data_IF_862677549307
#
_entry.id   IF_862677549307
#
_cell.length_a   1.000
_cell.length_b   1.000
_cell.length_c   1.000
_cell.angle_alpha   90.00
_cell.angle_beta   90.00
_cell.angle_gamma   90.00
#
_symmetry.space_group_name_H-M   'P 1'
#
loop_
_entity.id
_entity.type
_entity.pdbx_description
1 polymer ?
#
# COMPACT_ATOMS: atom_id res chain seq x y z
N UNK A 1 37.41 17.63 24.32
CA UNK A 1 36.95 17.42 25.06
C UNK A 1 35.87 16.46 24.55
N UNK A 2 35.84 15.30 24.39
CA UNK A 2 35.56 14.15 23.65
C UNK A 2 33.88 14.33 23.87
N UNK A 3 32.72 14.39 22.97
CA UNK A 3 31.46 14.17 22.98
C UNK A 3 30.89 12.94 23.55
N UNK A 4 30.84 12.41 24.64
CA UNK A 4 30.32 10.74 24.61
C UNK A 4 29.02 10.88 24.29
N UNK A 5 29.02 10.22 22.77
CA UNK A 5 27.73 10.00 22.23
C UNK A 5 26.74 9.01 23.57
N UNK A 6 25.36 9.40 24.25
CA UNK A 6 24.82 8.54 25.01
C UNK A 6 24.19 7.63 23.71
N UNK A 7 24.48 6.52 23.83
CA UNK A 7 23.61 5.05 23.27
C UNK A 7 22.56 5.05 23.95
N UNK A 8 21.58 6.17 23.60
CA UNK A 8 20.03 5.48 23.80
C UNK A 8 19.70 3.77 23.83
N UNK A 9 20.07 3.31 24.48
CA UNK A 9 19.78 1.92 25.14
C UNK A 9 18.24 1.71 24.55
N UNK A 10 18.17 0.95 23.68
CA UNK A 10 16.68 0.69 23.02
C UNK A 10 16.26 -0.27 24.12
N UNK A 11 15.67 -0.39 24.72
CA UNK A 11 14.43 -1.13 26.52
C UNK A 11 13.74 -2.09 24.60
N UNK A 12 14.65 -3.45 25.08
CA UNK A 12 13.76 -4.58 24.21
C UNK A 12 11.97 -4.97 24.94
N UNK A 13 11.12 -4.12 24.21
CA UNK A 13 9.96 -4.15 24.64
C UNK A 13 9.18 -5.93 24.02
N UNK A 14 9.14 -6.79 24.86
CA UNK A 14 8.08 -7.99 24.06
C UNK A 14 6.79 -7.13 24.67
N UNK A 15 6.15 -7.69 23.83
CA UNK A 15 4.48 -7.18 23.78
C UNK A 15 3.45 -8.52 24.42
N UNK A 16 2.61 -8.41 25.07
CA UNK A 16 1.86 -9.49 25.41
C UNK A 16 1.19 -9.76 23.82
N UNK A 17 0.66 -11.41 23.96
CA UNK A 17 -0.56 -11.99 23.08
C UNK A 17 -1.61 -11.17 22.32
N UNK A 18 -2.05 -10.49 21.54
CA UNK A 18 -3.31 -9.76 21.04
C UNK A 18 -4.35 -10.47 21.06
N UNK A 19 -5.58 -10.42 22.26
CA UNK A 19 -6.90 -10.99 22.13
C UNK A 19 -7.79 -10.68 20.67
N UNK A 20 -8.04 -12.05 20.22
CA UNK A 20 -9.10 -11.63 18.77
C UNK A 20 -10.14 -10.52 18.81
N UNK A 21 -10.87 -9.95 17.70
CA UNK A 21 -11.74 -9.18 17.83
C UNK A 21 -10.83 -7.72 17.88
N UNK A 22 -12.03 -6.84 17.19
CA UNK A 22 -11.68 -4.90 16.98
C UNK A 22 -11.40 -4.40 18.26
N UNK A 23 -12.24 -4.54 18.88
CA UNK A 23 -12.53 -3.81 20.44
C UNK A 23 -10.96 -4.20 21.20
N UNK A 24 -10.99 -5.31 21.14
CA UNK A 24 -9.35 -5.84 21.54
C UNK A 24 -8.02 -5.40 20.99
N UNK A 25 -7.89 -5.71 19.76
CA UNK A 25 -7.10 -4.77 18.55
C UNK A 25 -6.71 -3.71 19.09
N UNK A 26 -7.82 -2.70 18.91
CA UNK A 26 -8.07 -1.23 19.59
C UNK A 26 -7.34 -0.80 20.53
N UNK A 27 -8.02 -1.83 22.08
CA UNK A 27 -7.04 -1.42 23.10
C UNK A 27 -5.69 -1.78 23.61
N UNK A 28 -5.39 -2.90 22.28
CA UNK A 28 -3.90 -3.36 22.53
C UNK A 28 -3.25 -2.50 22.00
N UNK A 29 -3.40 -1.75 20.47
CA UNK A 29 -2.82 -0.70 19.98
C UNK A 29 -3.06 0.62 21.04
N UNK A 30 -4.10 0.95 21.90
CA UNK A 30 -4.20 1.89 22.73
C UNK A 30 -3.04 2.23 24.07
N UNK A 31 -3.14 0.73 24.53
CA UNK A 31 -2.50 0.53 25.51
C UNK A 31 -0.55 0.22 25.20
N UNK A 32 -0.24 -0.17 23.54
CA UNK A 32 1.36 -0.78 23.40
C UNK A 32 2.04 0.10 22.03
N UNK A 33 0.89 0.76 21.48
CA UNK A 33 1.45 1.12 20.34
C UNK A 33 0.74 2.78 19.89
N UNK A 34 -0.08 3.17 21.15
CA UNK A 34 -0.32 4.91 20.90
C UNK A 34 0.33 5.71 20.74
N UNK A 35 1.68 6.20 21.09
CA UNK A 35 2.53 7.08 20.94
C UNK A 35 3.14 6.46 19.52
N UNK A 36 2.96 5.61 18.78
CA UNK A 36 3.12 5.41 17.44
C UNK A 36 2.28 5.91 16.24
N UNK A 37 1.20 6.45 16.58
CA UNK A 37 -0.18 6.94 15.78
C UNK A 37 -0.52 8.15 15.65
N UNK A 38 -1.20 8.72 14.99
CA UNK A 38 -1.73 10.30 14.42
C UNK A 38 -3.25 10.20 15.31
N UNK A 39 -3.99 10.74 15.72
CA UNK A 39 -5.27 11.04 16.28
C UNK A 39 -5.38 9.88 16.79
N UNK A 40 -7.20 9.68 16.79
CA UNK A 40 -7.50 9.01 18.09
C UNK A 40 -7.29 7.19 17.30
N UNK A 41 -7.34 6.47 18.50
CA UNK A 41 -6.98 4.81 18.27
C UNK A 41 -8.42 4.49 17.71
N UNK A 42 -8.95 4.45 17.03
CA UNK A 42 -9.81 3.27 16.43
C UNK A 42 -9.65 2.39 14.83
N UNK A 43 -9.87 1.69 14.59
CA UNK A 43 -9.92 0.98 13.69
C UNK A 43 -10.89 1.47 12.75
N UNK A 44 -10.95 0.42 11.63
CA UNK A 44 -11.69 0.71 10.10
C UNK A 44 -12.96 0.51 10.56
N UNK A 45 -13.70 1.47 10.33
CA UNK A 45 -15.51 1.12 9.56
C UNK A 45 -15.95 0.42 8.83
N UNK A 46 -15.06 0.41 8.20
CA UNK A 46 -15.19 -0.58 6.50
C UNK A 46 -14.81 -1.68 6.69
N UNK A 47 -13.70 -2.38 7.10
CA UNK A 47 -12.55 -2.96 6.67
C UNK A 47 -11.99 -3.97 8.36
N UNK A 48 -12.09 -5.08 8.13
CA UNK A 48 -11.45 -5.37 9.36
C UNK A 48 -10.40 -6.51 8.43
N UNK A 49 -9.20 -6.81 9.75
CA UNK A 49 -7.77 -7.55 9.32
C UNK A 49 -7.95 -9.13 9.41
N UNK A 50 -7.11 -9.50 9.37
CA UNK A 50 -7.22 -11.49 9.47
C UNK A 50 -7.27 -11.89 8.29
N UNK A 51 -7.13 -13.17 8.39
CA UNK A 51 -7.05 -14.11 6.98
C UNK A 51 -8.67 -14.45 7.40
N UNK A 52 -9.41 -14.71 8.24
CA UNK A 52 -10.86 -15.06 7.72
C UNK A 52 -11.86 -14.15 7.12
N UNK A 53 -11.25 -12.70 7.34
CA UNK A 53 -11.96 -11.50 7.06
C UNK A 53 -11.16 -11.25 5.42
N UNK A 54 -9.93 -12.07 4.91
CA UNK A 54 -9.60 -11.85 3.65
C UNK A 54 -10.54 -12.57 2.66
N UNK A 55 -10.32 -13.87 3.40
CA UNK A 55 -11.18 -14.73 2.57
C UNK A 55 -12.69 -14.92 2.05
N UNK A 56 -12.84 -14.17 3.45
CA UNK A 56 -14.98 -13.84 3.17
C UNK A 56 -14.78 -12.77 2.11
N UNK A 57 -14.06 -12.00 2.32
CA UNK A 57 -14.43 -11.04 1.18
C UNK A 57 -14.01 -11.28 -0.04
N UNK A 58 -12.82 -11.95 -0.94
CA UNK A 58 -12.50 -12.86 -1.86
C UNK A 58 -13.77 -13.91 -1.96
N UNK A 59 -14.01 -14.25 -1.51
CA UNK A 59 -15.63 -15.38 -1.75
C UNK A 59 -16.66 -15.04 -1.90
N UNK A 60 -16.89 -13.25 -1.43
CA UNK A 60 -18.08 -12.00 -1.76
C UNK A 60 -17.98 -11.53 -2.62
N UNK A 61 -16.88 -11.43 -3.47
CA UNK A 61 -16.36 -11.24 -4.40
C UNK A 61 -16.95 -10.94 -5.99
N UNK A 62 -17.77 -10.44 -6.73
CA UNK A 62 -18.45 -10.97 -7.51
C UNK A 62 -17.56 -9.81 -8.79
N UNK A 63 -17.31 -10.37 -9.80
CA UNK A 63 -16.64 -9.77 -10.57
C UNK A 63 -17.21 -8.86 -11.82
N UNK A 64 -18.36 -9.75 -11.72
CA UNK A 64 -19.99 -9.55 -12.89
C UNK A 64 -20.24 -8.13 -12.81
N UNK A 65 -19.64 -7.19 -13.85
CA UNK A 65 -20.14 -6.07 -13.98
C UNK A 65 -19.14 -4.52 -13.45
N UNK A 66 -18.03 -5.60 -13.78
CA UNK A 66 -16.69 -4.61 -12.68
C UNK A 66 -16.08 -3.68 -14.01
N UNK A 67 -15.86 -4.16 -15.05
CA UNK A 67 -15.98 -3.22 -16.10
C UNK A 67 -16.21 -1.59 -16.26
N UNK A 68 -17.85 -2.13 -16.01
CA UNK A 68 -18.53 -0.89 -16.14
C UNK A 68 -18.87 0.20 -14.31
N UNK A 69 -18.29 -1.04 -13.67
CA UNK A 69 -18.96 -0.03 -12.14
C UNK A 69 -17.63 0.02 -11.31
N UNK A 70 -16.49 -0.08 -11.56
CA UNK A 70 -15.30 -0.41 -10.78
C UNK A 70 -14.93 0.72 -10.10
N UNK A 71 -15.49 2.29 -11.00
CA UNK A 71 -15.23 3.48 -11.00
C UNK A 71 -16.24 4.27 -10.69
N UNK A 72 -17.56 3.69 -10.25
CA UNK A 72 -18.21 4.20 -9.58
C UNK A 72 -18.10 4.55 -8.20
N UNK A 73 -18.62 5.66 -7.41
CA UNK A 73 -17.90 6.19 -6.23
C UNK A 73 -19.53 6.24 -5.23
N UNK A 74 -20.42 7.08 -5.79
CA UNK A 74 -21.54 6.55 -5.32
C UNK A 74 -22.70 6.31 -5.55
N UNK A 75 -23.94 6.22 -4.77
CA UNK A 75 -24.09 6.00 -3.47
C UNK A 75 -23.58 4.53 -3.73
N UNK A 76 -23.07 4.13 -2.52
CA UNK A 76 -21.82 2.89 -2.63
C UNK A 76 -22.34 1.57 -2.44
N UNK A 77 -23.88 1.21 -2.86
CA UNK A 77 -24.67 0.30 -3.71
C UNK A 77 -24.14 0.29 -5.39
N UNK A 78 -23.66 1.16 -6.08
CA UNK A 78 -23.19 1.09 -7.22
C UNK A 78 -22.15 0.60 -7.46
N UNK A 79 -21.30 0.51 -6.35
CA UNK A 79 -19.76 0.82 -6.70
C UNK A 79 -19.63 -0.96 -7.29
N UNK A 80 -18.55 -1.15 -8.26
CA UNK A 80 -18.03 -2.58 -8.26
C UNK A 80 -16.81 -2.91 -7.93
N UNK A 81 -15.94 -1.98 -7.28
CA UNK A 81 -14.30 -2.28 -6.96
C UNK A 81 -14.57 -3.47 -5.81
N UNK A 82 -13.57 -3.93 -5.53
CA UNK A 82 -13.32 -5.49 -4.89
C UNK A 82 -12.89 -5.22 -3.22
N UNK A 83 -12.48 -4.15 -2.74
CA UNK A 83 -11.53 -4.23 -1.89
C UNK A 83 -10.82 -4.71 -1.13
N UNK A 84 -10.46 -5.95 -2.20
CA UNK A 84 -9.67 -6.11 -1.47
C UNK A 84 -8.10 -6.15 -1.58
N UNK A 85 -7.66 -4.66 -2.08
CA UNK A 85 -6.14 -4.20 -1.77
C UNK A 85 -5.74 -4.30 -0.63
N UNK A 86 -6.60 -4.13 0.43
CA UNK A 86 -6.00 -4.04 1.39
C UNK A 86 -4.89 -5.43 2.42
N UNK A 87 -6.31 -6.23 1.83
CA UNK A 87 -5.32 -8.09 2.18
C UNK A 87 -4.70 -8.62 1.09
N UNK A 88 -3.85 -7.66 -0.25
CA UNK A 88 -3.03 -7.99 -0.96
C UNK A 88 -2.02 -7.41 -0.75
N UNK A 89 -2.29 -6.09 0.28
CA UNK A 89 -1.16 -4.96 0.64
C UNK A 89 -0.36 -5.99 1.48
N UNK A 90 -1.14 -6.52 2.49
CA UNK A 90 -0.86 -7.14 3.83
C UNK A 90 -0.29 -8.65 3.41
N UNK A 91 -0.62 -9.52 2.36
CA UNK A 91 -0.27 -10.41 1.95
C UNK A 91 -1.01 -11.44 2.37
N UNK A 92 -2.33 -11.13 3.49
CA UNK A 92 -3.29 -11.90 3.43
C UNK A 92 -3.97 -13.04 2.07
N UNK A 93 -3.83 -12.17 0.97
CA UNK A 93 -4.37 -12.84 -0.01
C UNK A 93 -3.11 -12.53 -0.94
N UNK A 94 -2.50 -13.43 -2.11
CA UNK A 94 -1.85 -13.44 -2.93
C UNK A 94 -2.58 -12.86 -4.29
N UNK A 95 -1.44 -11.70 -5.29
CA UNK A 95 -2.29 -11.60 -6.35
C UNK A 95 -2.56 -13.18 -7.21
N UNK A 96 -2.05 -14.14 -6.90
CA UNK A 96 -2.69 -15.66 -8.28
C UNK A 96 -3.75 -15.75 -7.19
N UNK A 97 -3.90 -15.84 -6.10
CA UNK A 97 -4.91 -16.08 -5.46
C UNK A 97 -6.53 -15.62 -5.82
N UNK A 98 -6.16 -14.32 -6.00
CA UNK A 98 -6.98 -13.00 -6.73
C UNK A 98 -7.44 -13.17 -7.67
N UNK A 99 -6.14 -13.45 -8.67
CA UNK A 99 -6.53 -13.55 -10.15
C UNK A 99 -7.31 -15.09 -10.67
N UNK A 100 -7.13 -15.92 -9.58
CA UNK A 100 -7.30 -17.67 -9.98
C UNK A 100 -8.96 -17.57 -9.45
N UNK A 101 -9.27 -16.67 -8.81
CA UNK A 101 -11.24 -16.63 -7.98
C UNK A 101 -11.76 -16.23 -9.02
N UNK A 102 -11.21 -15.38 -9.76
CA UNK A 102 -11.90 -14.32 -10.79
C UNK A 102 -12.54 -15.28 -12.27
N UNK A 103 -11.72 -16.32 -12.29
CA UNK A 103 -11.31 -17.39 -13.57
C UNK A 103 -12.71 -17.67 -14.22
N UNK A 104 -13.70 -17.90 -13.32
CA UNK A 104 -14.93 -18.21 -14.44
C UNK A 104 -16.46 -17.04 -14.22
N UNK A 105 -16.25 -16.15 -14.33
CA UNK A 105 -16.50 -14.55 -14.37
C UNK A 105 -17.05 -13.95 -15.77
N UNK A 106 -17.56 -13.42 -16.43
CA UNK A 106 -17.56 -12.03 -17.58
C UNK A 106 -16.41 -12.40 -18.23
N UNK A 107 -16.34 -12.70 -19.24
CA UNK A 107 -14.50 -12.42 -20.03
C UNK A 107 -14.26 -11.19 -20.10
N UNK A 108 -15.02 -10.14 -20.26
CA UNK A 108 -14.41 -8.30 -19.88
C UNK A 108 -14.40 -7.87 -18.86
N UNK A 109 -15.30 -8.31 -17.71
CA UNK A 109 -15.00 -7.91 -16.32
C UNK A 109 -13.50 -8.52 -15.79
N UNK A 110 -13.59 -10.24 -16.26
CA UNK A 110 -12.22 -10.61 -15.97
C UNK A 110 -10.80 -10.18 -16.14
N UNK A 111 -11.17 -9.72 -17.85
CA UNK A 111 -9.92 -9.47 -18.77
C UNK A 111 -10.08 -8.27 -18.11
N UNK A 112 -10.46 -6.77 -17.46
CA UNK A 112 -10.40 -5.91 -16.88
C UNK A 112 -9.64 -5.68 -15.39
N UNK A 113 -10.48 -6.87 -14.56
CA UNK A 113 -9.87 -7.14 -13.48
C UNK A 113 -8.69 -7.48 -13.22
N UNK A 114 -8.07 -8.51 -13.60
CA UNK A 114 -6.87 -8.86 -13.80
C UNK A 114 -5.82 -7.77 -14.75
N UNK A 115 -6.13 -6.72 -15.47
CA UNK A 115 -5.46 -6.10 -15.46
C UNK A 115 -4.81 -4.71 -14.32
N UNK A 116 -5.80 -4.76 -13.78
CA UNK A 116 -5.97 -3.87 -12.36
C UNK A 116 -5.06 -4.62 -11.60
N UNK A 117 -5.03 -5.89 -11.68
CA UNK A 117 -4.06 -6.97 -10.67
C UNK A 117 -2.85 -6.91 -11.47
N UNK A 118 -2.47 -6.90 -12.87
CA UNK A 118 -1.01 -6.54 -12.72
C UNK A 118 -0.63 -4.78 -13.00
N UNK A 119 -1.68 -3.83 -12.60
CA UNK A 119 -0.73 -2.78 -12.21
C UNK A 119 -0.62 -2.59 -10.86
N UNK A 120 -1.07 -3.55 -9.80
CA UNK A 120 -0.43 -3.86 -8.56
C UNK A 120 0.82 -4.37 -8.40
N UNK A 121 1.14 -5.36 -9.35
CA UNK A 121 2.49 -5.77 -9.85
C UNK A 121 3.43 -5.04 -10.47
N UNK A 122 2.84 -4.86 -11.60
CA UNK A 122 4.12 -3.04 -12.21
C UNK A 122 4.02 -2.41 -10.94
N UNK A 123 3.06 -1.94 -10.22
CA UNK A 123 3.61 -1.09 -9.15
C UNK A 123 4.77 -1.37 -8.06
N UNK A 124 4.96 -2.80 -7.54
CA UNK A 124 5.47 -3.60 -6.74
C UNK A 124 7.22 -3.55 -7.50
N UNK A 125 7.18 -4.01 -9.16
CA UNK A 125 8.27 -4.13 -9.56
C UNK A 125 9.07 -2.84 -9.50
N UNK A 126 8.41 -1.65 -9.82
CA UNK A 126 9.09 -0.57 -9.96
C UNK A 126 9.12 -0.02 -9.12
N UNK A 127 8.42 -0.24 -7.80
CA UNK A 127 9.31 0.24 -6.30
C UNK A 127 10.64 -0.41 -6.13
N UNK A 128 10.28 -2.20 -6.08
CA UNK A 128 11.58 -2.95 -6.02
C UNK A 128 12.69 -2.41 -6.26
N UNK A 129 12.63 -1.73 -7.67
CA UNK A 129 13.36 -1.48 -8.27
C UNK A 129 13.95 -0.10 -8.27
N UNK A 130 13.19 1.09 -7.96
CA UNK A 130 13.70 2.13 -7.93
C UNK A 130 13.55 2.38 -6.84
N UNK A 131 13.50 2.40 -5.89
CA UNK A 131 13.09 2.29 -4.17
C UNK A 131 12.73 4.22 -3.94
N UNK A 132 14.07 4.39 -3.32
CA UNK A 132 13.87 6.20 -2.75
C UNK A 132 13.43 7.25 -4.18
N UNK A 133 14.22 7.25 -5.56
CA UNK A 133 14.02 7.54 -6.76
C UNK A 133 12.74 7.65 -6.90
N UNK A 134 11.36 6.27 -6.37
CA UNK A 134 10.71 6.94 -6.65
C UNK A 134 9.54 8.01 -5.76
N UNK A 135 9.83 8.74 -5.02
CA UNK A 135 9.82 10.13 -4.18
C UNK A 135 9.90 10.95 -5.14
N UNK A 136 10.66 11.62 -6.13
CA UNK A 136 10.53 12.42 -7.11
C UNK A 136 9.95 12.47 -8.22
N UNK A 137 9.28 12.75 -9.44
CA UNK A 137 8.70 12.59 -10.21
C UNK A 137 10.01 11.83 -11.87
N UNK A 138 9.07 10.44 -12.49
CA UNK A 138 9.81 9.80 -13.06
C UNK A 138 10.30 10.77 -14.25
N UNK A 139 9.16 11.54 -14.35
CA UNK A 139 9.57 11.86 -16.24
C UNK A 139 10.05 13.79 -16.02
N UNK A 140 9.36 14.49 -15.31
CA UNK A 140 8.95 15.80 -15.12
C UNK A 140 8.61 15.91 -13.13
N UNK A 141 8.63 16.83 -12.97
CA UNK A 141 8.36 17.37 -11.55
C UNK A 141 7.24 18.53 -12.36
N UNK A 142 6.10 18.95 -11.04
CA UNK A 142 5.07 20.01 -11.17
C UNK A 142 6.29 20.91 -10.61
N UNK A 143 5.85 22.46 -11.47
CA UNK A 143 6.68 23.46 -10.22
C UNK A 143 4.78 23.97 -9.59
N UNK A 144 5.92 23.79 -8.27
CA UNK A 144 5.18 24.44 -7.27
C UNK A 144 5.64 25.57 -6.98
N UNK A 145 3.76 26.26 -6.69
CA UNK A 145 4.18 27.81 -6.70
C UNK A 145 4.73 27.89 -4.80
N UNK A 146 6.22 27.91 -4.60
CA UNK A 146 6.54 28.27 -3.15
C UNK A 146 5.84 29.23 -2.42
N UNK A 147 4.81 29.97 -2.57
CA UNK A 147 3.83 30.55 -1.86
C UNK A 147 2.69 30.22 -1.20
N UNK A 148 2.60 29.39 -2.08
CA UNK A 148 1.21 27.91 -1.29
C UNK A 148 1.88 27.20 -0.42
N UNK A 149 1.83 27.55 0.78
CA UNK A 149 2.48 27.00 2.38
C UNK A 149 1.59 25.60 1.98
N UNK A 150 1.79 24.81 2.81
CA UNK A 150 0.95 23.76 3.03
C UNK A 150 -0.46 23.78 3.40
N UNK A 151 -1.40 23.81 2.08
CA UNK A 151 -2.73 24.29 2.64
C UNK A 151 -3.62 22.91 3.35
N UNK A 152 -4.15 23.03 3.98
CA UNK A 152 -5.35 21.66 4.35
C UNK A 152 -5.90 21.98 3.16
N UNK A 153 -6.79 20.59 3.30
CA UNK A 153 -7.98 20.42 1.94
C UNK A 153 -9.09 20.96 2.46
N UNK A 154 -9.64 21.67 1.20
CA UNK A 154 -10.71 22.42 1.16
C UNK A 154 -11.97 21.58 0.82
N UNK A 155 -12.58 21.35 2.36
CA UNK A 155 -13.66 20.40 2.72
C UNK A 155 -15.06 21.28 2.26
N UNK A 156 -15.25 22.26 1.46
CA UNK A 156 -16.39 23.12 0.95
C UNK A 156 -17.15 22.47 -0.25
N UNK A 157 -16.12 21.82 -0.52
CA UNK A 157 -16.97 20.80 -1.85
C UNK A 157 -17.65 19.38 -1.10
N UNK A 158 -18.56 19.15 -1.43
CA UNK A 158 -19.21 17.98 -0.81
C UNK A 158 -18.74 16.80 -1.41
N UNK A 159 -17.80 16.87 -2.96
CA UNK A 159 -17.48 15.47 -3.40
C UNK A 159 -16.06 15.18 -2.97
N UNK A 160 -15.11 16.22 -2.60
CA UNK A 160 -14.16 16.31 -1.81
C UNK A 160 -14.06 15.89 -0.48
N UNK A 161 -14.87 16.82 0.92
CA UNK A 161 -15.91 16.09 1.84
C UNK A 161 -15.80 14.83 2.37
N UNK A 162 -16.92 14.12 1.62
CA UNK A 162 -17.40 13.26 1.82
C UNK A 162 -16.23 11.61 1.46
N UNK A 163 -15.52 12.23 0.71
CA UNK A 163 -14.88 11.34 0.12
C UNK A 163 -12.92 11.29 1.24
N UNK A 164 -12.89 12.29 1.75
CA UNK A 164 -11.88 12.76 2.71
C UNK A 164 -12.62 11.84 4.30
N UNK A 165 -13.76 12.50 4.34
CA UNK A 165 -14.16 11.46 5.43
C UNK A 165 -14.20 9.80 5.29
N UNK A 166 -14.34 9.45 3.74
CA UNK A 166 -14.58 7.79 3.68
C UNK A 166 -12.76 7.33 3.76
N UNK A 167 -11.79 8.51 3.76
CA UNK A 167 -10.60 8.15 3.78
C UNK A 167 -10.21 7.94 4.92
N UNK A 168 -10.50 8.65 6.12
CA UNK A 168 -10.50 8.85 7.47
C UNK A 168 -11.07 8.43 8.23
N UNK A 169 -12.41 7.84 7.94
CA UNK A 169 -12.77 6.31 9.05
C UNK A 169 -12.83 5.24 8.55
N UNK A 170 -12.59 5.20 6.96
CA UNK A 170 -12.51 3.56 6.32
C UNK A 170 -10.90 3.55 6.25
N UNK A 171 -10.22 4.28 5.99
CA UNK A 171 -9.07 3.83 5.45
C UNK A 171 -8.52 3.12 4.43
N UNK A 172 -9.95 3.79 2.93
CA UNK A 172 -10.29 3.14 2.15
C UNK A 172 -10.85 3.67 0.74
N UNK A 173 -10.40 3.67 0.07
CA UNK A 173 -11.34 4.27 -1.54
C UNK A 173 -11.32 3.86 -2.85
N UNK A 174 -12.33 4.21 -3.98
CA UNK A 174 -12.60 3.22 -4.65
C UNK A 174 -11.00 4.01 -5.59
N UNK A 175 -10.98 3.92 -6.24
CA UNK A 175 -9.27 4.52 -7.32
C UNK A 175 -9.78 5.90 -7.98
N UNK A 176 -11.32 5.87 -8.36
CA UNK A 176 -11.73 7.15 -8.84
C UNK A 176 -11.68 8.22 -8.07
N UNK A 177 -12.07 7.80 -6.78
CA UNK A 177 -12.05 9.21 -5.80
C UNK A 177 -10.46 9.21 -5.23
N UNK A 178 -9.75 8.36 -4.92
CA UNK A 178 -7.96 8.91 -5.02
C UNK A 178 -7.67 9.96 -6.23
N UNK A 179 -8.09 9.74 -7.59
CA UNK A 179 -7.74 10.42 -8.68
C UNK A 179 -8.75 11.98 -8.47
N UNK A 180 -9.62 11.89 -7.93
CA UNK A 180 -9.92 13.15 -7.55
C UNK A 180 -9.36 14.28 -6.73
N UNK A 181 -8.80 13.63 -5.03
CA UNK A 181 -7.97 13.95 -4.23
C UNK A 181 -6.86 14.77 -5.08
N UNK A 182 -5.89 13.42 -5.66
CA UNK A 182 -4.56 13.65 -6.24
C UNK A 182 -4.76 14.97 -6.92
N UNK A 183 -6.01 14.97 -8.18
CA UNK A 183 -6.10 15.48 -8.63
C UNK A 183 -6.58 17.23 -8.32
N UNK A 184 -6.99 17.45 -7.41
CA UNK A 184 -7.98 18.30 -6.53
C UNK A 184 -6.57 19.31 -6.03
N UNK A 185 -5.52 18.60 -5.37
CA UNK A 185 -4.59 18.99 -4.59
C UNK A 185 -3.55 19.31 -5.13
N UNK A 186 -3.16 18.43 -6.64
CA UNK A 186 -2.04 18.96 -7.11
C UNK A 186 -2.17 19.61 -7.91
N UNK A 187 -3.22 19.35 -8.68
CA UNK A 187 -3.33 19.49 -10.61
C UNK A 187 -4.09 21.26 -10.40
N UNK A 188 -4.85 21.25 -9.31
CA UNK A 188 -5.81 22.28 -9.31
C UNK A 188 -5.26 23.45 -8.16
N UNK A 189 -4.93 22.76 -7.25
CA UNK A 189 -4.70 23.82 -5.61
C UNK A 189 -3.01 24.22 -5.68
N UNK A 190 -2.09 23.24 -6.92
CA UNK A 190 -0.54 23.52 -6.65
C UNK A 190 0.62 23.06 -5.62
N UNK A 191 -0.64 22.82 -5.16
CA UNK A 191 0.31 21.76 -3.77
C UNK A 191 1.49 20.37 -3.76
N UNK A 192 2.09 20.55 -3.40
CA UNK A 192 3.36 19.35 -3.49
C UNK A 192 2.50 18.31 -3.68
N UNK A 193 2.66 17.26 -4.40
CA UNK A 193 2.09 16.04 -4.94
C UNK A 193 2.45 14.88 -3.77
N UNK A 194 3.93 15.11 -3.42
CA UNK A 194 4.42 14.67 -2.32
C UNK A 194 3.85 14.30 -0.57
N UNK A 195 3.02 15.42 -0.31
CA UNK A 195 2.71 15.82 0.93
C UNK A 195 1.21 14.91 0.67
N UNK A 196 0.39 15.38 -0.48
CA UNK A 196 -0.88 14.61 -0.64
C UNK A 196 -0.79 13.07 -0.61
N UNK A 197 0.51 12.48 -1.15
CA UNK A 197 0.59 10.96 -1.45
C UNK A 197 1.30 10.38 0.38
N UNK A 198 1.91 11.38 1.18
CA UNK A 198 1.80 10.87 2.92
C UNK A 198 0.78 11.24 3.37
N UNK A 199 -0.25 11.91 3.05
CA UNK A 199 -1.50 11.91 3.68
C UNK A 199 -1.93 10.73 3.73
N UNK A 200 -2.45 10.26 2.04
CA UNK A 200 -2.73 9.27 1.61
C UNK A 200 -2.28 7.95 2.38
N UNK A 201 -1.03 7.91 2.53
CA UNK A 201 -0.22 6.62 3.31
C UNK A 201 -0.62 6.63 4.53
N UNK A 202 -0.64 7.87 5.30
CA UNK A 202 -1.17 7.73 6.47
C UNK A 202 -2.52 7.19 7.07
N UNK A 203 -3.43 7.39 6.00
CA UNK A 203 -4.55 7.09 6.26
C UNK A 203 -4.78 5.49 5.97
N UNK A 204 -4.67 5.11 4.74
CA UNK A 204 -5.06 3.73 3.24
C UNK A 204 -4.73 2.74 4.40
N UNK A 205 -5.52 1.98 4.85
CA UNK A 205 -5.03 0.68 4.80
C UNK A 205 -3.75 -0.27 3.95
N UNK A 206 -4.31 -0.05 2.45
CA UNK A 206 -3.68 -0.76 1.62
C UNK A 206 -2.64 0.34 1.87
N UNK A 207 -1.98 1.35 2.03
CA UNK A 207 -1.23 2.41 1.97
C UNK A 207 0.53 2.14 1.12
N UNK A 208 0.61 2.04 -0.19
CA UNK A 208 1.75 1.27 0.08
C UNK A 208 2.54 2.39 -1.11
N UNK A 209 4.05 2.73 -0.88
CA UNK A 209 4.80 3.49 -1.41
C UNK A 209 5.11 2.88 -2.72
N UNK A 210 4.33 1.95 -2.98
CA UNK A 210 4.91 1.20 -4.76
C UNK A 210 2.98 1.74 -5.17
N UNK A 211 2.24 1.11 -5.09
CA UNK A 211 1.14 1.64 -5.88
C UNK A 211 0.35 2.80 -5.53
N UNK A 212 0.42 3.55 -4.12
CA UNK A 212 -0.03 4.77 -3.74
C UNK A 212 0.78 5.86 -4.53
N UNK A 213 2.01 5.51 -4.15
CA UNK A 213 3.16 6.84 -5.08
C UNK A 213 2.87 6.55 -6.65
N UNK A 214 2.70 5.28 -7.11
CA UNK A 214 2.43 5.10 -8.79
C UNK A 214 1.32 5.73 -9.56
N UNK A 215 0.11 5.67 -8.29
CA UNK A 215 -1.40 6.26 -8.37
C UNK A 215 -1.04 8.44 -9.01
N UNK A 216 -0.67 8.65 -7.59
CA UNK A 216 -0.11 9.97 -7.88
C UNK A 216 0.74 10.70 -8.89
N UNK A 217 1.68 9.84 -9.18
CA UNK A 217 2.60 10.20 -10.50
C UNK A 217 1.90 10.29 -11.69
N UNK A 218 0.87 9.53 -11.31
CA UNK A 218 0.01 9.38 -12.72
C UNK A 218 -1.00 10.03 -13.14
N UNK A 219 -1.86 10.65 -11.86
CA UNK A 219 -2.72 11.56 -11.65
C UNK A 219 -2.11 13.17 -11.94
N UNK A 220 -1.40 13.35 -11.37
CA UNK A 220 -0.23 14.40 -11.58
C UNK A 220 0.13 14.70 -12.98
N UNK A 221 0.53 13.91 -13.64
CA UNK A 221 1.32 14.03 -14.86
C UNK A 221 3.11 14.22 -14.86
N UNK A 222 3.34 14.09 -13.42
CA UNK A 222 5.04 13.74 -13.20
C UNK A 222 5.45 11.96 -13.46
N UNK A 223 4.73 11.08 -13.66
CA UNK A 223 4.82 10.06 -14.37
C UNK A 223 4.62 9.82 -15.44
N UNK A 224 3.35 10.43 -15.86
CA UNK A 224 2.26 10.29 -17.72
C UNK A 224 2.71 10.82 -18.20
N UNK A 225 1.80 11.22 -19.76
CA UNK A 225 2.60 12.48 -20.96
C UNK A 225 1.12 13.35 -20.26
N UNK A 226 0.37 13.51 -19.30
CA UNK A 226 -0.49 14.97 -18.79
C UNK A 226 -1.15 14.44 -17.99
N UNK A 227 -1.62 15.17 -17.13
CA UNK A 227 -2.30 15.19 -15.95
C UNK A 227 -3.67 15.15 -15.82
N UNK A 228 -4.40 13.90 -14.98
CA UNK A 228 -5.39 14.08 -14.83
C UNK A 228 -7.07 14.75 -14.35
N UNK A 229 -7.54 15.18 -14.89
CA UNK A 229 -8.37 16.70 -14.44
C UNK A 229 -9.56 16.01 -13.79
N UNK A 230 -9.89 16.47 -12.82
CA UNK A 230 -10.96 16.14 -12.16
C UNK A 230 -11.96 17.71 -11.82
N UNK A 231 -13.26 17.70 -12.79
CA UNK A 231 -14.36 18.13 -12.64
C UNK A 231 -15.53 17.89 -12.09
N UNK A 232 -16.73 18.50 -12.15
CA UNK A 232 -17.80 17.98 -11.93
C UNK A 232 -19.08 17.10 -13.05
N UNK A 233 -18.21 17.43 -14.19
CA UNK A 233 -19.12 16.03 -14.57
C UNK A 233 -18.42 14.80 -14.16
N UNK A 234 -17.28 14.52 -13.81
CA UNK A 234 -17.03 12.97 -13.65
C UNK A 234 -17.69 12.85 -12.12
N UNK A 235 -17.59 14.43 -11.28
CA UNK A 235 -18.75 13.48 -9.98
C UNK A 235 -19.87 13.16 -10.13
N UNK A 236 -20.90 14.15 -11.67
CA UNK A 236 -21.87 13.78 -11.72
C UNK A 236 -22.81 12.29 -12.57
N UNK A 237 -21.72 11.89 -12.72
CA UNK A 237 -21.45 10.75 -13.74
C UNK A 237 -20.75 9.78 -12.80
N UNK A 238 -20.00 9.96 -11.97
CA UNK A 238 -19.61 8.63 -11.20
C UNK A 238 -20.17 8.50 -9.68
N UNK A 239 -20.62 9.62 -9.23
CA UNK A 239 -21.52 10.11 -8.01
C UNK A 239 -22.62 10.30 -8.14
N UNK A 240 -23.95 9.76 -8.95
CA UNK A 240 -25.21 10.84 -8.54
C UNK A 240 -25.68 11.22 -7.69
N UNK A 241 -26.59 12.01 -7.49
CA UNK A 241 -26.94 12.55 -6.00
C UNK A 241 -25.88 13.17 -5.11
N UNK A 242 -24.58 13.17 -5.32
CA UNK A 242 -23.55 13.19 -4.39
C UNK A 242 -23.76 14.90 -4.32
N UNK A 243 -23.95 15.61 -5.69
CA UNK A 243 -24.16 17.35 -5.85
C UNK A 243 -25.21 18.28 -5.43
N UNK A 244 -25.51 17.08 -4.71
CA UNK A 244 -27.36 17.40 -4.16
C UNK A 244 -27.18 18.03 -2.99
N UNK A 245 -28.03 19.29 -2.97
CA UNK A 245 -27.67 19.98 -1.11
C UNK A 245 -25.98 20.83 -1.17
N UNK A 246 -25.21 20.64 -2.22
CA UNK A 246 -23.96 21.05 -1.93
C UNK A 246 -23.57 22.66 -2.14
N UNK A 247 -23.22 23.15 -1.18
CA UNK A 247 -22.86 24.93 -0.68
C UNK A 247 -22.79 25.78 -2.07
N UNK A 248 -21.84 24.89 -2.63
CA UNK A 248 -21.60 25.58 -4.33
C UNK A 248 -22.45 25.61 -5.17
N UNK A 249 -23.75 24.95 -4.98
CA UNK A 249 -24.58 24.63 -6.26
C UNK A 249 -24.10 25.11 -7.34
N UNK A 250 -24.81 26.14 -8.15
CA UNK A 250 -24.33 26.41 -9.39
C UNK A 250 -23.04 26.94 -9.66
N UNK A 251 -22.70 27.35 -8.56
CA UNK A 251 -20.72 28.06 -8.47
C UNK A 251 -20.16 27.55 -8.58
N UNK A 252 -20.06 25.90 -8.87
CA UNK A 252 -19.37 24.98 -8.61
C UNK A 252 -17.68 25.39 -8.69
N UNK A 253 -16.74 25.24 -8.22
CA UNK A 253 -15.26 25.63 -8.39
C UNK A 253 -14.57 24.30 -9.25
N UNK A 254 -15.36 22.95 -9.28
CA UNK A 254 -14.83 22.32 -10.18
C UNK A 254 -15.95 22.11 -11.68
N UNK A 255 -16.39 23.33 -11.70
CA UNK A 255 -17.35 23.18 -13.34
C UNK A 255 -16.62 22.83 -14.66
N UNK A 256 -15.67 23.64 -14.81
CA UNK A 256 -14.49 23.36 -16.04
C UNK A 256 -13.64 22.76 -15.27
N UNK A 257 -12.74 21.73 -16.42
CA UNK A 257 -11.41 21.11 -16.31
C UNK A 257 -10.34 21.95 -15.97
N UNK A 258 -9.41 21.42 -14.86
CA UNK A 258 -8.77 22.21 -14.73
C UNK A 258 -7.57 22.55 -16.04
N UNK A 259 -6.45 23.56 -15.78
CA UNK A 259 -5.56 23.72 -17.37
C UNK A 259 -4.42 22.88 -16.96
N UNK A 260 -3.67 22.23 -17.48
CA UNK A 260 -2.77 21.60 -17.68
C UNK A 260 -1.39 22.60 -16.37
N UNK A 261 -0.93 21.80 -14.93
CA UNK A 261 0.19 22.70 -14.64
C UNK A 261 1.13 22.66 -15.15
N UNK A 262 2.31 23.58 -14.88
CA UNK A 262 3.74 23.69 -15.61
C UNK A 262 4.13 22.48 -15.08
N UNK A 263 5.35 22.57 -15.85
CA UNK A 263 6.30 21.13 -15.57
C UNK A 263 7.88 21.28 -15.52
N UNK A 264 8.40 21.02 -14.70
CA UNK A 264 10.02 21.39 -15.18
C UNK A 264 10.67 20.21 -15.43
N UNK A 265 12.02 20.18 -15.34
CA UNK A 265 12.62 19.00 -15.50
C UNK A 265 13.00 18.28 -14.19
N UNK A 266 12.77 17.26 -13.97
CA UNK A 266 12.71 15.85 -12.94
C UNK A 266 14.46 16.32 -12.11
N UNK A 267 14.25 16.38 -10.60
CA UNK A 267 16.01 16.26 -9.97
C UNK A 267 16.52 14.77 -10.18
N UNK A 268 17.91 14.82 -10.62
CA UNK A 268 18.46 13.59 -11.07
C UNK A 268 18.45 12.83 -12.45
N UNK A 269 18.93 11.98 -12.44
CA UNK A 269 19.07 11.25 -14.02
C UNK A 269 17.81 10.44 -14.21
N UNK A 270 17.23 10.98 -15.37
CA UNK A 270 16.08 9.80 -15.98
C UNK A 270 16.80 8.56 -15.78
N UNK A 271 14.90 7.82 -15.17
CA UNK A 271 14.97 6.32 -15.08
C UNK A 271 15.32 5.94 -16.52
N UNK A 272 16.41 4.86 -16.51
CA UNK A 272 16.54 4.54 -17.72
C UNK A 272 15.46 3.71 -18.12
N UNK A 273 15.81 3.54 -19.43
CA UNK A 273 14.36 3.27 -20.79
C UNK A 273 14.17 1.51 -19.92
N UNK A 274 16.12 0.96 -20.07
CA UNK A 274 16.25 -0.10 -20.10
C UNK A 274 17.39 -0.34 -18.41
N UNK A 275 16.68 -1.19 -17.57
CA UNK A 275 17.61 -1.10 -16.33
C UNK A 275 18.84 -1.87 -16.70
N UNK A 276 20.03 -1.47 -16.27
CA UNK A 276 21.09 -2.07 -16.50
C UNK A 276 21.26 -3.26 -15.12
N UNK A 277 20.46 -2.93 -14.20
CA UNK A 277 20.84 -3.86 -12.89
C UNK A 277 20.04 -4.91 -13.39
N UNK A 278 20.81 -5.89 -11.91
CA UNK A 278 20.31 -7.55 -11.86
C UNK A 278 19.03 -7.63 -11.36
N UNK A 279 18.21 -7.83 -11.98
CA UNK A 279 16.79 -7.73 -11.38
C UNK A 279 16.28 -8.96 -10.51
N UNK A 280 17.40 -9.79 -9.88
CA UNK A 280 17.43 -10.58 -8.84
C UNK A 280 17.27 -9.96 -7.56
N UNK A 281 18.20 -8.72 -7.58
CA UNK A 281 18.04 -8.14 -6.20
C UNK A 281 16.80 -7.00 -6.08
N UNK A 282 16.15 -7.16 -7.22
CA UNK A 282 14.06 -6.93 -6.87
C UNK A 282 13.50 -7.84 -6.44
N UNK A 283 14.27 -9.07 -7.42
CA UNK A 283 12.95 -10.29 -7.55
C UNK A 283 12.90 -11.06 -6.17
N UNK A 284 14.50 -10.72 -5.52
CA UNK A 284 14.58 -11.76 -4.51
C UNK A 284 14.55 -13.44 -5.06
N UNK A 285 14.76 -14.34 -4.04
CA UNK A 285 15.27 -15.57 -4.45
C UNK A 285 14.51 -15.96 -5.34
N UNK A 286 14.76 -17.25 -6.60
CA UNK A 286 13.74 -18.02 -7.36
C UNK A 286 13.58 -19.34 -6.65
N UNK A 287 14.39 -19.75 -5.45
CA UNK A 287 14.31 -20.90 -5.11
C UNK A 287 14.31 -20.24 -3.45
N UNK A 288 14.18 -20.96 -2.42
CA UNK A 288 14.36 -21.37 -0.90
C UNK A 288 15.73 -21.24 -0.83
N UNK A 289 16.38 -20.43 -0.41
CA UNK A 289 18.08 -20.28 0.11
C UNK A 289 17.91 -20.60 1.49
N UNK A 290 18.59 -21.59 2.03
CA UNK A 290 18.36 -22.04 3.38
C UNK A 290 20.08 -22.62 3.62
N UNK A 291 20.69 -21.84 4.67
CA UNK A 291 22.24 -21.90 5.00
C UNK A 291 22.13 -22.70 6.31
N UNK A 292 20.93 -23.03 6.71
CA UNK A 292 20.73 -23.41 8.32
C UNK A 292 18.85 -23.92 9.15
N UNK A 293 19.22 -24.63 10.06
CA UNK A 293 17.58 -24.38 10.47
C UNK A 293 17.71 -23.29 11.31
N UNK A 294 16.33 -22.95 11.07
CA UNK A 294 15.71 -21.82 11.52
C UNK A 294 15.35 -22.07 13.23
N UNK A 295 15.27 -21.45 14.04
CA UNK A 295 14.84 -21.79 15.33
C UNK A 295 13.19 -20.65 15.46
N UNK A 296 12.71 -19.51 14.49
CA UNK A 296 11.55 -19.21 14.16
C UNK A 296 11.03 -18.38 12.79
N UNK A 297 10.07 -18.01 12.75
CA UNK A 297 9.89 -17.34 11.60
C UNK A 297 9.18 -15.94 11.34
N UNK A 298 10.38 -14.70 10.95
CA UNK A 298 10.08 -13.78 11.26
C UNK A 298 9.09 -12.54 10.27
N UNK A 299 8.41 -13.11 10.23
CA UNK A 299 7.05 -12.37 9.83
C UNK A 299 6.74 -11.06 9.83
N UNK A 300 6.88 -10.60 8.71
CA UNK A 300 6.39 -9.08 8.05
C UNK A 300 5.07 -8.61 7.75
N UNK A 301 5.13 -7.09 7.74
CA UNK A 301 3.85 -6.27 7.71
C UNK A 301 3.54 -6.41 5.77
N UNK A 302 4.44 -7.62 5.16
CA UNK A 302 4.22 -7.40 3.12
C UNK A 302 3.53 -9.14 3.58
N UNK A 303 3.28 -9.97 4.30
CA UNK A 303 2.96 -11.68 4.03
C UNK A 303 2.57 -11.69 5.61
N UNK A 304 1.48 -11.54 6.13
CA UNK A 304 0.81 -12.12 7.29
C UNK A 304 -0.05 -13.56 7.12
N UNK A 305 -0.22 -13.72 5.71
CA UNK A 305 -1.44 -14.33 5.02
C UNK A 305 -0.90 -15.63 5.41
N UNK A 306 -2.10 -16.82 5.86
CA UNK A 306 -1.76 -18.26 5.95
C UNK A 306 -1.04 -18.33 4.75
N UNK A 307 -0.85 -18.50 3.86
CA UNK A 307 -0.25 -18.84 2.64
C UNK A 307 0.70 -18.08 2.26
N UNK A 308 1.69 -17.63 3.68
CA UNK A 308 3.07 -16.91 3.75
C UNK A 308 4.03 -18.37 3.42
N UNK A 309 5.01 -18.28 2.58
CA UNK A 309 6.29 -18.76 1.65
C UNK A 309 6.70 -19.84 3.24
N UNK A 310 7.41 -19.14 4.14
CA UNK A 310 8.28 -18.91 5.04
C UNK A 310 7.22 -19.87 6.14
N UNK A 311 5.76 -19.36 6.57
CA UNK A 311 5.22 -19.99 7.40
C UNK A 311 4.72 -21.45 6.77
N UNK A 312 4.22 -21.89 5.42
CA UNK A 312 4.10 -23.33 5.00
C UNK A 312 4.94 -24.17 4.89
N UNK A 313 6.82 -23.50 4.93
CA UNK A 313 7.56 -24.30 5.10
C UNK A 313 7.83 -24.65 6.24
N UNK A 314 8.00 -23.53 7.46
CA UNK A 314 8.34 -23.89 8.35
C UNK A 314 7.06 -23.82 9.50
N UNK A 315 5.84 -25.03 9.66
CA UNK A 315 5.22 -25.12 9.88
C UNK A 315 5.12 -25.01 11.46
N UNK A 316 5.84 -26.05 12.11
CA UNK A 316 6.15 -26.11 13.69
C UNK A 316 7.33 -25.02 14.14
N UNK A 317 7.74 -23.65 13.64
CA UNK A 317 8.44 -22.90 14.11
C UNK A 317 7.43 -21.78 14.78
N UNK A 318 7.92 -21.57 15.75
CA UNK A 318 7.16 -19.60 16.40
C UNK A 318 7.11 -18.85 15.62
N UNK A 319 6.36 -17.60 15.81
CA UNK A 319 6.14 -16.64 14.36
C UNK A 319 6.78 -15.47 15.26
N UNK A 320 7.45 -14.74 14.78
CA UNK A 320 7.91 -13.39 15.42
C UNK A 320 7.62 -12.00 14.73
N UNK A 321 7.31 -11.26 15.22
CA UNK A 321 6.49 -10.16 14.55
C UNK A 321 6.91 -9.17 15.57
N UNK A 322 8.03 -8.08 14.86
CA UNK A 322 8.50 -6.65 15.68
C UNK A 322 8.00 -5.47 14.63
N UNK A 323 6.71 -4.70 15.57
CA UNK A 323 6.70 -3.35 15.15
C UNK A 323 7.57 -2.62 15.13
N UNK A 324 8.44 -2.34 13.97
CA UNK A 324 9.23 -1.59 13.87
C UNK A 324 9.11 -0.10 14.11
N UNK A 325 9.48 0.20 15.64
CA UNK A 325 9.19 1.79 16.20
C UNK A 325 10.07 2.59 15.94
N UNK A 326 11.11 2.62 15.05
CA UNK A 326 11.62 3.48 14.35
C UNK A 326 11.32 3.99 12.78
N UNK A 327 10.45 2.77 12.24
CA UNK A 327 9.94 3.03 11.23
C UNK A 327 8.74 3.91 11.43
N UNK A 328 7.95 3.15 12.35
CA UNK A 328 6.33 3.68 12.47
C UNK A 328 6.46 5.00 13.19
N UNK A 329 7.05 5.63 13.92
CA UNK A 329 6.83 6.47 14.35
C UNK A 329 7.55 7.68 13.45
N UNK A 330 8.58 7.23 12.44
CA UNK A 330 8.49 8.27 10.88
C UNK A 330 7.37 8.76 10.03
N UNK A 331 6.60 7.35 9.82
CA UNK A 331 5.21 7.51 9.01
C UNK A 331 4.15 7.88 9.65
N UNK A 332 4.02 7.87 11.07
CA UNK A 332 3.06 8.97 11.69
C UNK A 332 1.71 8.27 11.34
N UNK A 333 0.99 7.00 10.76
CA UNK A 333 0.26 6.41 10.49
C UNK A 333 -0.96 6.92 11.67
N UNK A 334 -2.37 6.66 10.80
CA UNK A 334 -3.37 6.32 11.62
C UNK A 334 -3.38 5.06 12.06
N UNK A 335 -4.23 5.04 13.55
CA UNK A 335 -4.84 3.84 14.45
C UNK A 335 -5.04 2.91 13.07
N UNK A 336 -5.48 3.10 12.66
CA UNK A 336 -6.52 2.15 11.20
C UNK A 336 -5.60 0.80 10.99
N UNK A 337 -4.32 1.11 10.57
CA UNK A 337 -3.39 0.07 9.71
C UNK A 337 -3.17 -0.58 11.22
N UNK A 338 -2.39 -0.14 12.03
CA UNK A 338 -2.00 -0.94 13.59
C UNK A 338 -2.84 -1.49 14.10
N UNK A 339 -4.31 -1.10 13.76
CA UNK A 339 -5.48 -2.16 14.48
C UNK A 339 -5.62 -3.31 13.48
N UNK A 340 -5.51 -3.22 11.98
CA UNK A 340 -5.57 -4.12 11.05
C UNK A 340 -4.29 -5.12 11.23
N UNK A 341 -3.34 -4.88 11.68
CA UNK A 341 -2.15 -5.73 11.83
C UNK A 341 -2.35 -6.48 12.78
N UNK A 342 -2.88 -5.89 14.10
CA UNK A 342 -2.83 -6.77 15.28
C UNK A 342 -4.23 -7.63 15.35
N UNK A 343 -5.01 -6.99 14.76
CA UNK A 343 -6.21 -8.25 13.96
C UNK A 343 -5.78 -9.60 13.69
N UNK A 344 -4.97 -9.24 12.12
CA UNK A 344 -4.33 -10.24 11.90
C UNK A 344 -3.31 -11.24 12.51
N UNK A 345 -2.42 -10.32 13.31
CA UNK A 345 -1.43 -10.86 14.19
C UNK A 345 -2.44 -12.11 15.53
N UNK A 346 -3.43 -11.41 15.73
CA UNK A 346 -4.40 -12.47 17.02
C UNK A 346 -4.84 -13.23 16.63
N UNK A 347 -5.68 -13.72 15.29
CA UNK A 347 -6.39 -14.50 14.46
C UNK A 347 -4.75 -15.46 14.31
N UNK A 348 -3.82 -15.22 13.83
CA UNK A 348 -2.73 -16.03 13.66
C UNK A 348 -2.31 -16.79 14.90
N UNK A 349 -2.13 -16.16 16.16
CA UNK A 349 -2.02 -16.43 17.45
C UNK A 349 -3.15 -17.75 18.11
N UNK A 350 -3.98 -17.81 17.35
CA UNK A 350 -5.26 -19.04 17.61
C UNK A 350 -4.32 -20.36 17.06
N UNK A 351 -3.19 -20.26 16.24
CA UNK A 351 -3.03 -21.18 15.50
C UNK A 351 -1.42 -21.53 15.32
N UNK A 352 -0.44 -20.44 16.28
CA UNK A 352 0.28 -20.45 15.84
C UNK A 352 0.94 -19.94 16.95
N UNK A 353 2.39 -20.01 17.73
CA UNK A 353 3.03 -19.47 18.77
C UNK A 353 3.37 -18.16 17.93
N UNK A 354 2.92 -16.76 18.80
CA UNK A 354 3.22 -15.95 18.13
C UNK A 354 3.83 -15.06 19.23
N UNK A 355 5.16 -14.38 18.72
CA UNK A 355 5.81 -13.51 19.57
C UNK A 355 5.58 -12.03 19.09
N UNK A 356 5.34 -11.17 19.52
CA UNK A 356 5.83 -9.67 19.41
C UNK A 356 6.69 -9.15 20.24
N UNK A 357 7.31 -8.08 19.39
CA UNK A 357 7.90 -7.54 19.54
C UNK A 357 7.52 -5.82 19.36
N UNK A 358 8.60 -4.88 19.97
CA UNK A 358 8.46 -3.65 19.38
C UNK A 358 10.22 -3.07 19.65
N UNK A 359 10.50 -2.40 18.79
CA UNK A 359 11.82 -1.98 18.56
C UNK A 359 12.57 -1.70 17.42
N UNK A 360 13.21 -1.87 16.96
CA UNK A 360 14.41 -1.99 15.67
C UNK A 360 14.58 -3.60 14.94
N UNK A 361 13.49 -3.73 14.09
CA UNK A 361 14.02 -5.80 13.64
C UNK A 361 15.72 -5.78 13.44
N UNK A 362 16.47 -5.22 13.63
CA UNK A 362 17.69 -5.39 13.20
C UNK A 362 18.02 -5.71 14.83
N UNK A 363 18.41 -4.91 15.64
CA UNK A 363 18.24 -5.39 16.85
C UNK A 363 17.62 -6.57 17.69
N UNK A 364 16.30 -6.50 17.40
CA UNK A 364 15.37 -7.68 18.19
C UNK A 364 15.85 -8.86 17.64
N UNK A 365 16.06 -9.19 16.61
CA UNK A 365 16.50 -10.74 15.37
C UNK A 365 17.90 -10.78 15.48
N UNK A 366 19.00 -10.13 15.97
CA UNK A 366 20.31 -9.88 15.87
C UNK A 366 20.98 -11.20 16.35
N UNK A 367 20.14 -11.91 17.34
CA UNK A 367 20.83 -13.14 17.82
C UNK A 367 19.63 -14.25 17.43
N UNK A 368 18.81 -14.53 16.52
CA UNK A 368 17.54 -15.54 15.87
C UNK A 368 18.11 -15.80 14.84
N UNK A 369 18.30 -16.96 14.87
CA UNK A 369 17.87 -18.01 13.83
C UNK A 369 16.72 -18.01 12.47
N UNK A 370 16.69 -16.56 12.33
CA UNK A 370 15.18 -16.80 11.70
C UNK A 370 15.62 -17.43 9.72
N UNK A 371 13.89 -17.86 9.55
CA UNK A 371 13.23 -17.76 8.13
C UNK A 371 12.73 -16.63 8.02
N UNK A 372 12.12 -16.38 6.77
CA UNK A 372 11.64 -15.19 6.26
C UNK A 372 11.29 -15.36 4.82
N UNK A 373 10.09 -14.87 4.88
CA UNK A 373 9.48 -14.65 2.92
C UNK A 373 10.08 -13.00 3.02
N UNK A 374 10.70 -13.13 1.27
CA UNK A 374 11.47 -12.64 0.63
C UNK A 374 10.18 -11.12 0.37
N UNK A 375 10.40 -9.99 1.38
CA UNK A 375 9.43 -8.75 0.66
C UNK A 375 9.84 -7.64 -0.25
N UNK A 376 9.38 -7.39 -1.73
CA UNK A 376 9.89 -6.91 -2.33
C UNK A 376 9.56 -5.21 -2.10
N UNK A 377 10.35 -4.47 -0.97
CA UNK A 377 10.53 -3.38 -0.54
C UNK A 377 11.70 -2.93 -0.25
N UNK A 378 12.37 -1.61 -0.78
CA UNK A 378 13.82 -1.09 -0.49
C UNK A 378 14.37 -1.91 0.96
N UNK A 379 13.21 -1.36 1.73
CA UNK A 379 14.11 -1.41 3.42
C UNK A 379 14.29 -2.75 4.31
N UNK A 380 13.41 -3.94 3.05
CA UNK A 380 13.62 -5.08 3.66
C UNK A 380 14.93 -5.87 3.49
N UNK A 381 15.38 -5.54 2.00
CA UNK A 381 16.86 -5.92 1.38
C UNK A 381 17.72 -5.41 2.62
N UNK A 382 17.64 -4.07 2.83
CA UNK A 382 18.55 -3.64 3.92
C UNK A 382 19.29 -4.46 5.36
N UNK A 383 17.54 -4.73 5.99
CA UNK A 383 17.62 -5.20 6.83
C UNK A 383 17.60 -6.75 7.20
N UNK A 384 17.42 -7.25 6.20
CA UNK A 384 17.67 -9.25 5.53
C UNK A 384 18.75 -9.24 5.38
N UNK A 385 20.01 -8.20 5.28
CA UNK A 385 21.40 -8.33 4.63
C UNK A 385 22.14 -7.91 5.94
N UNK A 386 21.22 -7.53 6.77
CA UNK A 386 22.33 -7.22 8.16
C UNK A 386 21.49 -8.45 9.51
N UNK A 387 20.40 -8.68 9.20
CA UNK A 387 20.20 -9.48 10.18
C UNK A 387 20.48 -11.09 10.01
N UNK A 388 20.90 -11.29 8.40
CA UNK A 388 21.25 -12.76 8.09
C UNK A 388 20.09 -14.11 7.68
N UNK A 389 19.04 -13.83 7.88
CA UNK A 389 18.27 -15.01 8.04
C UNK A 389 18.92 -16.08 7.23
N UNK A 390 19.17 -17.48 8.45
CA UNK A 390 19.36 -18.60 8.06
C UNK A 390 18.40 -19.30 6.39
N UNK A 391 17.19 -18.89 6.74
CA UNK A 391 16.29 -19.09 5.65
C UNK A 391 15.52 -17.98 4.43
N UNK A 392 15.80 -17.90 3.65
CA UNK A 392 14.97 -17.07 2.83
C UNK A 392 14.26 -17.40 1.52
N UNK A 393 12.75 -17.29 2.27
CA UNK A 393 11.70 -17.60 0.93
C UNK A 393 11.57 -17.30 -0.01
N UNK A 394 10.76 -17.61 -1.47
CA UNK A 394 10.58 -16.90 -2.42
C UNK A 394 9.10 -15.85 -1.99
N UNK A 395 8.92 -14.61 -2.67
CA UNK A 395 7.91 -13.78 -3.18
C UNK A 395 7.13 -14.32 -3.81
N UNK A 396 5.58 -14.40 -3.34
CA UNK A 396 5.07 -15.06 -4.68
C UNK A 396 4.43 -14.22 -5.94
N UNK A 397 5.60 -13.82 -6.74
CA UNK A 397 5.20 -12.86 -7.92
C UNK A 397 3.82 -13.95 -8.64
N UNK A 398 2.85 -12.71 -9.19
CA UNK A 398 2.10 -13.07 -10.24
C UNK A 398 3.04 -13.38 -11.42
N UNK A 399 3.91 -12.46 -11.23
CA UNK A 399 4.73 -12.05 -12.46
C UNK A 399 6.28 -11.90 -12.11
N UNK A 400 7.21 -12.79 -12.40
CA UNK A 400 8.43 -12.40 -11.35
C UNK A 400 9.45 -11.53 -12.12
N UNK A 401 10.38 -10.26 -11.72
CA UNK A 401 10.75 -9.33 -12.08
C UNK A 401 11.71 -9.99 -13.29
N UNK A 402 11.87 -8.98 -14.28
CA UNK A 402 12.81 -9.40 -15.64
C UNK A 402 13.72 -8.43 -15.82
N UNK A 403 14.43 -8.30 -15.92
CA UNK A 403 15.90 -6.87 -16.82
C UNK A 403 15.25 -5.69 -17.63
N UNK A 404 13.11 -6.40 -17.77
CA UNK A 404 12.15 -5.61 -18.82
C UNK A 404 12.53 -4.04 -18.21
N UNK A 405 12.36 -3.15 -19.40
CA UNK A 405 11.87 -1.63 -18.58
C UNK A 405 10.58 -1.49 -17.23
N UNK A 406 10.74 -0.80 -16.54
CA UNK A 406 9.94 -0.42 -15.54
C UNK A 406 9.72 0.95 -15.34
N UNK A 407 9.83 1.92 -16.78
CA UNK A 407 9.48 3.59 -17.15
C UNK A 407 8.05 3.48 -17.43
N UNK A 408 7.42 2.33 -17.82
CA UNK A 408 5.86 2.59 -18.07
C UNK A 408 5.50 1.20 -17.95
N UNK A 409 4.29 1.16 -17.39
CA UNK A 409 2.87 -0.06 -17.60
C UNK A 409 3.39 -0.64 -18.82
N UNK A 410 3.05 -0.09 -19.94
CA UNK A 410 2.65 -0.95 -21.12
C UNK A 410 4.07 -1.15 -21.84
N UNK A 411 5.31 -0.65 -21.13
CA UNK A 411 6.47 -1.00 -21.64
C UNK A 411 6.89 -2.43 -20.96
N UNK A 412 6.66 -2.60 -19.50
CA UNK A 412 6.83 -3.38 -18.80
C UNK A 412 5.60 -4.49 -19.13
N UNK A 413 4.63 -4.50 -18.95
CA UNK A 413 3.83 -5.22 -19.62
C UNK A 413 3.80 -6.19 -20.96
N UNK A 414 4.44 -5.51 -21.50
CA UNK A 414 5.22 -6.33 -23.26
C UNK A 414 6.39 -7.19 -22.80
N UNK A 415 6.89 -6.85 -21.72
CA UNK A 415 8.70 -7.36 -21.60
C UNK A 415 7.86 -8.82 -20.39
N UNK A 416 7.30 -8.51 -19.37
CA UNK A 416 6.92 -9.73 -18.75
C UNK A 416 5.97 -10.68 -19.18
N UNK A 417 5.24 -10.31 -20.72
CA UNK A 417 5.29 -11.50 -21.44
C UNK A 417 3.48 -11.66 -21.57
N UNK A 418 2.49 -12.21 -22.52
CA UNK A 418 1.36 -12.60 -22.46
C UNK A 418 0.75 -13.87 -21.80
N UNK A 419 1.80 -14.79 -21.66
CA UNK A 419 1.71 -15.66 -21.35
C UNK A 419 1.12 -16.05 -19.74
N UNK A 420 -0.35 -15.62 -19.42
CA UNK A 420 -0.28 -16.39 -18.19
C UNK A 420 -0.04 -18.01 -18.62
N UNK A 421 0.45 -18.50 -17.59
CA UNK A 421 0.30 -20.17 -17.95
C UNK A 421 -0.86 -20.34 -16.85
#
# INVERSE_FOLDING_TARGET
>A
VPVVGVQACTIMTALPTPEAGRDRAEDFVRAHLSHLVTGPVVGSNAIAGGQRAADAALQAFDVAGYSRRRNEVFPARRRGASKLSPYIRHGLLSLGEVWDAVRDGPTDDVKKFRDELLWQEFARHWYARLGARTSTGIRRELTVNAQQGQREWDRSMRCVDSTLSELETGGWLVNQSRMWLASQWAVRDGNAWQAGEDFFFQHLLDGSRAANRLGWQWTTGVGSSKSYGFSQWQVLKRAPGLCEGCVHGEACPIADWPDQPDFEAPDGPRVPARAGEDPTLAAGPEQPLVHGPADSVWLTAESLGASDPALGAEPGLPVVFVFDEPLLGKLALSAKRLVFLVEALAELGEHRDVELMLGDPVEMLATRDVAVTFAPVPGFATRADIIGPVATYPWRWLRRPTAGSVSSFSGWRKSVGSRLK
#
